data_IF_090924942733
#
_entry.id   IF_090924942733
#
_cell.length_a   1.000
_cell.length_b   1.000
_cell.length_c   1.000
_cell.angle_alpha   90.00
_cell.angle_beta   90.00
_cell.angle_gamma   90.00
#
_symmetry.space_group_name_H-M   'P 1'
#
loop_
_entity.id
_entity.type
_entity.pdbx_description
1 polymer ?
#
# COMPACT_ATOMS: atom_id res chain seq x y z
N UNK A 1 -23.00 -39.22 -45.76
CA UNK A 1 -24.01 -39.97 -45.75
C UNK A 1 -24.05 -40.98 -44.27
N UNK A 2 -24.82 -41.14 -43.50
CA UNK A 2 -24.34 -41.46 -42.41
C UNK A 2 -23.65 -41.26 -41.15
N UNK A 3 -24.31 -40.98 -40.13
CA UNK A 3 -25.53 -41.04 -39.27
C UNK A 3 -25.23 -40.79 -37.66
N UNK A 4 -26.18 -39.64 -36.75
CA UNK A 4 -26.77 -39.56 -35.66
C UNK A 4 -26.12 -40.75 -35.04
N UNK A 5 -25.90 -40.79 -33.93
CA UNK A 5 -26.83 -41.65 -32.73
C UNK A 5 -26.47 -40.76 -31.45
N UNK A 6 -27.20 -40.41 -30.92
CA UNK A 6 -27.60 -39.51 -29.08
C UNK A 6 -27.51 -40.73 -28.50
N UNK A 7 -26.92 -40.46 -27.42
CA UNK A 7 -26.91 -41.38 -25.97
C UNK A 7 -27.24 -40.33 -24.62
N UNK A 8 -28.25 -40.16 -23.81
CA UNK A 8 -28.79 -39.32 -22.58
C UNK A 8 -29.09 -40.63 -21.18
N UNK A 9 -28.93 -39.57 -20.43
CA UNK A 9 -29.20 -40.52 -19.18
C UNK A 9 -29.01 -41.55 -18.42
N UNK A 10 -27.90 -40.66 -17.56
CA UNK A 10 -27.56 -41.55 -16.07
C UNK A 10 -27.70 -40.29 -15.71
N UNK A 11 -28.63 -39.92 -14.50
CA UNK A 11 -28.26 -40.20 -12.96
C UNK A 11 -30.25 -39.85 -12.09
N UNK A 12 -30.20 -40.99 -11.83
CA UNK A 12 -31.32 -40.92 -10.68
C UNK A 12 -31.23 -41.31 -9.29
N UNK A 13 -31.74 -40.32 -8.15
CA UNK A 13 -31.79 -41.06 -6.74
C UNK A 13 -30.29 -40.49 -5.98
N UNK A 14 -30.70 -39.75 -5.12
CA UNK A 14 -30.71 -40.20 -3.84
C UNK A 14 -31.51 -39.10 -2.87
N UNK A 15 -32.52 -38.84 -2.64
CA UNK A 15 -33.19 -38.29 -1.25
C UNK A 15 -32.86 -38.20 0.19
N UNK A 16 -32.54 -37.50 0.66
CA UNK A 16 -33.07 -37.57 1.91
C UNK A 16 -32.59 -36.03 2.54
N UNK A 17 -33.69 -35.22 2.35
CA UNK A 17 -34.28 -34.52 3.35
C UNK A 17 -34.38 -34.57 5.21
N UNK A 18 -33.56 -33.52 5.35
CA UNK A 18 -33.88 -33.03 6.81
C UNK A 18 -34.23 -31.70 6.90
N UNK A 19 -35.57 -31.05 6.89
CA UNK A 19 -36.07 -29.82 7.10
C UNK A 19 -35.97 -29.56 9.14
N UNK A 20 -35.10 -28.64 9.75
CA UNK A 20 -35.60 -28.42 10.77
C UNK A 20 -36.05 -26.26 10.53
N UNK A 21 -36.93 -26.40 10.98
CA UNK A 21 -37.87 -25.05 11.24
C UNK A 21 -37.15 -24.06 12.15
N UNK A 22 -37.13 -22.47 12.04
CA UNK A 22 -37.27 -21.75 12.35
C UNK A 22 -37.83 -21.41 13.84
N UNK A 23 -37.08 -20.73 14.84
CA UNK A 23 -37.88 -19.73 15.58
C UNK A 23 -36.55 -19.07 16.45
N UNK A 24 -36.64 -17.68 16.74
CA UNK A 24 -37.90 -16.85 16.09
C UNK A 24 -37.90 -15.98 18.02
N UNK A 25 -36.85 -15.03 17.91
CA UNK A 25 -36.94 -13.97 19.02
C UNK A 25 -36.05 -12.84 19.07
N UNK A 26 -36.50 -11.72 18.46
CA UNK A 26 -35.93 -10.42 18.67
C UNK A 26 -35.53 -9.81 19.75
N UNK A 27 -34.53 -8.75 20.15
CA UNK A 27 -34.22 -8.00 20.64
C UNK A 27 -33.10 -6.91 20.25
N UNK A 28 -33.58 -5.65 20.20
CA UNK A 28 -32.83 -4.67 19.68
C UNK A 28 -33.14 -3.70 20.66
N UNK A 29 -32.50 -3.04 21.16
CA UNK A 29 -32.53 -1.69 22.19
C UNK A 29 -31.27 -0.64 21.77
N UNK A 30 -31.46 0.01 21.78
CA UNK A 30 -30.47 1.61 21.94
C UNK A 30 -31.62 2.77 21.72
N UNK A 31 -31.80 4.09 22.17
CA UNK A 31 -30.40 4.79 23.15
C UNK A 31 -31.00 5.21 24.26
N UNK A 32 -29.76 5.99 25.10
CA UNK A 32 -30.08 6.74 25.94
C UNK A 32 -30.76 8.29 25.76
N UNK A 33 -31.97 8.79 26.88
CA UNK A 33 -31.46 10.43 26.78
C UNK A 33 -32.34 10.94 27.75
N UNK A 34 -31.91 11.91 28.63
CA UNK A 34 -33.07 12.67 29.67
C UNK A 34 -32.88 12.36 30.79
N UNK A 35 -32.54 12.99 32.24
CA UNK A 35 -32.33 14.23 32.53
C UNK A 35 -31.77 14.46 33.60
N UNK A 36 -31.19 15.72 34.20
CA UNK A 36 -30.69 16.63 34.96
C UNK A 36 -31.37 16.05 36.35
N UNK A 37 -31.20 15.85 38.37
CA UNK A 37 -31.57 16.44 38.79
C UNK A 37 -30.72 16.53 39.92
N UNK A 38 -30.17 17.58 40.66
CA UNK A 38 -29.61 17.68 41.79
C UNK A 38 -30.38 17.51 42.97
N UNK A 39 -30.27 17.32 44.38
CA UNK A 39 -29.83 18.45 45.11
C UNK A 39 -29.17 17.69 46.69
N UNK A 40 -28.33 18.51 47.34
CA UNK A 40 -28.23 18.82 48.89
C UNK A 40 -27.98 17.64 50.01
N UNK A 41 -27.20 17.49 50.57
CA UNK A 41 -26.90 16.95 51.88
C UNK A 41 -25.90 17.26 52.56
N UNK A 42 -25.51 18.78 53.42
CA UNK A 42 -24.31 19.02 54.29
C UNK A 42 -24.61 18.37 55.25
N UNK A 43 -23.60 17.64 56.23
CA UNK A 43 -23.44 18.36 57.34
C UNK A 43 -21.98 16.79 58.61
N UNK A 44 -21.18 18.36 59.22
CA UNK A 44 -21.02 17.88 60.41
C UNK A 44 -19.55 17.26 60.24
N UNK A 45 -18.77 18.30 60.50
CA UNK A 45 -17.63 18.50 61.60
C UNK A 45 -16.71 17.27 62.12
N UNK A 46 -15.11 16.67 62.25
CA UNK A 46 -14.39 16.50 63.24
C UNK A 46 -13.14 17.25 62.40
N UNK A 47 -12.00 17.33 63.10
CA UNK A 47 -10.87 17.41 62.38
C UNK A 47 -9.80 16.40 62.80
N UNK A 48 -9.27 16.25 61.81
CA UNK A 48 -7.89 16.07 62.09
C UNK A 48 -6.94 15.63 60.91
N UNK A 49 -5.72 16.38 61.17
CA UNK A 49 -4.56 16.84 60.36
C UNK A 49 -4.76 15.76 59.50
N UNK A 50 -4.54 16.27 58.39
CA UNK A 50 -4.34 15.20 56.57
C UNK A 50 -3.22 15.96 55.66
N UNK A 51 -1.88 15.77 55.50
CA UNK A 51 -0.98 16.60 54.37
C UNK A 51 -1.76 16.29 53.36
N UNK A 52 -1.81 17.88 52.92
CA UNK A 52 -2.36 18.32 51.48
C UNK A 52 -1.15 17.72 50.33
N UNK A 53 -1.08 17.17 49.45
CA UNK A 53 -0.62 16.16 48.25
C UNK A 53 0.37 17.60 47.61
N UNK A 54 1.04 17.06 47.59
CA UNK A 54 2.38 17.92 46.70
C UNK A 54 2.55 17.86 45.23
N UNK A 55 0.95 17.20 44.80
CA UNK A 55 0.90 16.96 43.35
C UNK A 55 0.26 18.07 42.08
N UNK A 56 -0.17 18.92 43.56
CA UNK A 56 -0.76 19.82 41.97
C UNK A 56 0.32 21.20 41.63
N UNK A 57 1.53 21.69 42.56
CA UNK A 57 2.72 22.19 42.08
C UNK A 57 3.56 21.56 40.86
N UNK A 58 3.79 20.16 41.05
CA UNK A 58 4.50 19.54 40.27
C UNK A 58 4.00 19.81 39.03
N UNK A 59 2.74 19.07 38.46
CA UNK A 59 2.05 19.45 37.49
C UNK A 59 2.01 20.75 36.52
N UNK A 60 1.89 21.88 37.12
CA UNK A 60 2.49 23.44 36.85
C UNK A 60 3.55 23.19 36.66
N UNK A 61 4.70 23.25 37.30
CA UNK A 61 5.94 23.43 37.15
C UNK A 61 7.01 22.38 35.55
N UNK A 62 5.80 21.00 35.63
CA UNK A 62 6.23 20.44 34.49
C UNK A 62 5.11 20.41 33.03
N UNK A 63 4.26 20.98 33.24
CA UNK A 63 4.04 22.37 31.95
C UNK A 63 4.72 23.19 31.64
N UNK A 64 5.12 24.30 32.15
CA UNK A 64 6.22 25.04 32.06
C UNK A 64 7.70 24.81 31.71
N UNK A 65 8.28 23.47 32.05
CA UNK A 65 9.30 23.43 31.49
C UNK A 65 9.29 22.78 30.53
N UNK A 66 8.31 21.90 29.96
CA UNK A 66 8.06 20.95 28.30
C UNK A 66 8.32 22.45 27.49
N UNK A 67 7.62 23.40 27.53
CA UNK A 67 7.64 24.86 27.41
C UNK A 67 8.82 24.99 26.84
N UNK A 68 9.94 25.86 28.19
CA UNK A 68 10.96 26.08 28.07
C UNK A 68 12.07 25.18 27.07
N UNK A 69 12.12 24.21 27.57
CA UNK A 69 12.51 22.38 26.81
C UNK A 69 12.57 22.93 25.24
N UNK A 70 11.23 23.35 25.10
CA UNK A 70 11.01 23.72 23.46
C UNK A 70 11.47 24.94 22.98
N UNK A 71 11.31 25.90 23.99
CA UNK A 71 12.34 27.54 23.50
C UNK A 71 13.72 27.37 23.32
N UNK A 72 14.18 26.75 24.10
CA UNK A 72 16.07 26.61 24.07
C UNK A 72 16.00 25.65 22.81
N UNK A 73 15.40 24.60 22.08
CA UNK A 73 15.35 24.23 21.16
C UNK A 73 15.20 25.40 19.91
N UNK A 74 14.02 25.53 20.04
CA UNK A 74 13.82 26.58 18.86
C UNK A 74 14.48 27.45 18.59
N UNK A 75 15.20 27.96 20.09
CA UNK A 75 16.19 29.33 19.74
C UNK A 75 17.95 28.73 19.00
N UNK A 76 17.84 27.69 19.44
CA UNK A 76 19.46 26.87 18.44
C UNK A 76 19.18 26.34 17.62
N UNK A 77 17.59 26.31 16.83
CA UNK A 77 17.95 25.72 15.73
C UNK A 77 18.04 27.03 14.98
N UNK A 78 17.37 28.00 15.47
CA UNK A 78 16.97 29.53 14.54
C UNK A 78 18.31 30.56 14.85
N UNK A 79 19.71 30.04 15.06
CA UNK A 79 20.85 30.57 15.28
C UNK A 79 20.86 31.90 16.03
N UNK A 80 19.79 31.40 17.25
CA UNK A 80 19.66 32.89 18.33
C UNK A 80 20.65 32.60 19.82
N UNK A 81 22.00 33.43 19.24
CA UNK A 81 22.44 33.11 20.55
C UNK A 81 22.27 33.93 21.65
N UNK A 82 22.00 34.75 21.46
CA UNK A 82 21.05 35.86 22.71
C UNK A 82 20.09 35.22 23.46
N UNK A 83 19.23 34.67 22.76
CA UNK A 83 18.15 34.37 23.29
C UNK A 83 18.64 33.17 24.15
N UNK A 84 19.21 32.03 23.50
CA UNK A 84 19.77 30.75 24.36
C UNK A 84 20.40 31.18 25.44
N UNK A 85 21.93 32.16 25.02
CA UNK A 85 21.93 32.91 26.11
C UNK A 85 21.24 33.41 27.72
N UNK A 86 20.12 34.02 27.30
CA UNK A 86 19.52 34.48 28.10
C UNK A 86 18.47 33.57 28.61
N UNK A 87 18.06 32.70 28.35
CA UNK A 87 17.11 31.28 28.87
C UNK A 87 18.25 30.36 29.24
N UNK A 88 19.60 30.30 29.71
CA UNK A 88 20.73 29.47 30.54
C UNK A 88 20.68 30.29 31.66
N UNK A 89 20.67 31.67 31.40
CA UNK A 89 20.84 32.69 32.69
C UNK A 89 19.97 32.41 33.88
N UNK A 90 18.40 32.68 33.24
CA UNK A 90 17.13 32.40 33.56
C UNK A 90 17.00 30.64 33.96
N UNK A 91 17.19 29.70 33.68
CA UNK A 91 17.12 28.41 34.06
C UNK A 91 18.50 27.52 33.21
N UNK A 92 19.43 27.55 34.14
CA UNK A 92 20.71 26.68 33.67
C UNK A 92 20.56 25.42 33.53
N UNK A 93 19.38 24.90 33.96
CA UNK A 93 19.32 23.54 33.73
C UNK A 93 18.68 22.82 32.22
N UNK A 94 18.47 24.21 31.73
CA UNK A 94 17.71 23.92 29.71
C UNK A 94 19.35 23.66 29.40
N UNK A 95 20.26 23.47 29.51
CA UNK A 95 21.53 23.42 28.87
C UNK A 95 21.18 21.66 28.18
N UNK A 96 21.03 20.60 29.40
CA UNK A 96 20.61 19.72 29.23
C UNK A 96 19.12 19.08 28.64
N UNK A 97 18.05 20.18 28.50
CA UNK A 97 17.35 19.88 27.73
C UNK A 97 17.61 19.08 26.34
N UNK A 98 16.41 17.73 26.20
CA UNK A 98 15.77 17.01 25.71
C UNK A 98 14.52 16.89 24.43
N UNK A 99 14.81 16.97 23.10
CA UNK A 99 13.45 16.82 22.44
C UNK A 99 13.11 15.22 22.63
N UNK A 100 11.88 14.81 21.50
CA UNK A 100 11.77 13.66 21.55
C UNK A 100 12.67 12.50 21.22
N UNK A 101 13.73 12.98 20.23
CA UNK A 101 14.99 12.21 19.69
C UNK A 101 15.59 11.86 20.69
N UNK A 102 15.50 12.55 22.12
CA UNK A 102 16.54 13.01 23.13
C UNK A 102 17.93 13.65 22.50
N UNK A 103 17.71 14.38 21.65
CA UNK A 103 18.85 15.87 21.37
C UNK A 103 18.36 16.95 22.28
N UNK A 104 19.81 17.35 22.77
CA UNK A 104 20.66 18.66 23.28
C UNK A 104 20.48 19.87 22.29
N UNK A 105 20.26 20.78 22.95
CA UNK A 105 20.61 21.82 22.45
C UNK A 105 21.83 21.78 21.65
N UNK A 106 22.77 21.55 21.86
CA UNK A 106 24.00 21.15 21.46
C UNK A 106 24.00 20.08 20.44
N UNK A 107 23.28 19.53 19.95
CA UNK A 107 22.99 18.43 19.08
C UNK A 107 22.51 19.09 17.87
N UNK A 108 21.11 19.96 18.24
CA UNK A 108 20.77 20.84 16.69
C UNK A 108 21.95 21.97 16.10
N UNK A 109 22.40 22.89 16.99
CA UNK A 109 23.09 23.54 16.92
C UNK A 109 24.50 23.37 16.02
N UNK A 110 25.03 21.83 16.29
CA UNK A 110 25.99 21.44 15.71
C UNK A 110 25.56 20.63 14.41
N UNK A 111 24.52 20.26 14.25
CA UNK A 111 24.03 19.67 13.10
C UNK A 111 23.64 21.07 11.97
N UNK A 112 23.71 21.94 12.77
CA UNK A 112 23.09 23.03 11.38
C UNK A 112 24.40 24.17 11.14
N UNK A 113 25.46 23.75 11.93
CA UNK A 113 26.46 24.48 12.03
C UNK A 113 27.03 25.64 13.04
N UNK A 114 25.59 26.02 14.19
CA UNK A 114 25.71 27.23 14.58
C UNK A 114 26.68 27.88 15.54
N UNK A 115 28.02 28.41 15.14
CA UNK A 115 29.42 28.19 16.28
C UNK A 115 28.89 29.01 17.23
N UNK A 116 27.82 30.52 17.32
CA UNK A 116 28.23 31.12 18.51
C UNK A 116 26.91 30.31 19.52
N UNK A 117 26.16 29.78 18.99
CA UNK A 117 25.27 28.96 19.99
C UNK A 117 25.69 27.93 20.28
N UNK A 118 26.81 27.24 19.75
CA UNK A 118 27.24 26.13 20.44
C UNK A 118 28.45 26.03 21.09
N UNK A 119 29.49 27.41 21.41
CA UNK A 119 29.91 27.92 22.28
C UNK A 119 29.35 28.43 23.41
N UNK A 120 28.41 29.77 22.98
CA UNK A 120 27.36 29.56 24.70
C UNK A 120 26.59 28.07 25.01
N UNK A 121 26.65 27.10 24.44
CA UNK A 121 26.15 25.98 25.11
C UNK A 121 27.07 25.43 26.13
N UNK A 122 28.22 24.97 25.21
CA UNK A 122 29.44 24.75 25.99
C UNK A 122 29.69 25.60 27.07
N UNK A 123 29.90 26.88 27.18
CA UNK A 123 30.30 27.85 28.35
C UNK A 123 29.49 27.72 29.45
N UNK A 124 28.11 26.96 29.22
CA UNK A 124 26.99 26.87 30.22
C UNK A 124 26.80 25.08 30.57
N UNK A 125 28.18 24.30 30.03
CA UNK A 125 28.24 23.09 30.26
C UNK A 125 27.24 22.12 29.85
N UNK A 126 27.04 22.35 28.54
CA UNK A 126 26.72 21.27 27.70
C UNK A 126 27.41 20.35 27.30
N UNK A 127 27.05 19.29 27.62
CA UNK A 127 27.80 17.90 27.40
C UNK A 127 27.86 17.71 26.20
N UNK A 128 29.16 17.77 25.56
CA UNK A 128 29.69 17.38 24.39
C UNK A 128 29.71 16.20 23.26
N UNK A 129 29.14 15.10 24.65
CA UNK A 129 29.48 13.66 24.06
C UNK A 129 28.25 13.02 24.39
N UNK A 130 27.11 14.19 24.88
CA UNK A 130 25.60 13.65 24.81
C UNK A 130 25.17 12.58 23.41
N UNK A 131 24.50 11.75 24.01
CA UNK A 131 23.77 10.56 23.55
C UNK A 131 22.26 11.04 22.88
N UNK A 132 22.01 10.95 21.65
CA UNK A 132 20.71 11.32 21.41
C UNK A 132 20.15 9.87 21.13
N UNK A 133 18.78 9.60 20.70
CA UNK A 133 18.04 8.14 20.77
C UNK A 133 18.89 7.31 19.97
N UNK A 134 19.67 7.63 18.59
CA UNK A 134 20.29 7.05 17.84
C UNK A 134 22.05 7.00 18.54
N UNK A 135 22.16 7.02 19.74
CA UNK A 135 23.53 7.26 20.20
C UNK A 135 24.42 8.19 19.42
N UNK A 136 24.09 8.88 18.57
CA UNK A 136 24.75 10.25 17.67
C UNK A 136 25.70 11.17 19.15
N UNK A 137 26.51 11.74 18.70
CA UNK A 137 26.89 13.04 19.32
C UNK A 137 26.63 13.95 18.56
N UNK A 138 26.97 15.13 19.46
CA UNK A 138 26.90 16.34 18.73
C UNK A 138 28.23 16.88 17.45
N UNK A 139 28.92 15.73 17.68
CA UNK A 139 30.32 16.07 16.95
C UNK A 139 30.00 15.38 15.79
N UNK A 140 29.05 14.10 16.07
CA UNK A 140 28.94 13.00 14.72
C UNK A 140 27.67 13.68 13.93
N UNK A 141 27.01 14.28 14.20
CA UNK A 141 25.96 15.44 13.80
C UNK A 141 26.67 16.24 13.00
N UNK A 142 27.61 17.16 13.14
CA UNK A 142 27.98 17.62 12.92
C UNK A 142 29.61 17.29 11.15
N UNK A 143 29.65 16.29 11.55
CA UNK A 143 30.44 15.29 10.56
C UNK A 143 29.42 14.69 9.33
N UNK A 144 28.21 14.53 10.07
CA UNK A 144 27.03 14.30 9.04
C UNK A 144 26.81 15.23 8.25
N UNK A 145 26.73 16.16 8.76
CA UNK A 145 26.45 17.65 8.10
C UNK A 145 27.22 18.78 7.45
N UNK A 146 28.62 17.84 7.30
CA UNK A 146 30.05 18.20 6.43
C UNK A 146 30.16 19.61 7.51
N UNK A 147 30.04 19.77 8.52
CA UNK A 147 29.98 21.85 9.05
C UNK A 147 31.78 21.48 9.80
N UNK A 148 32.89 21.96 8.95
CA UNK A 148 34.26 21.67 9.51
C UNK A 148 34.17 23.03 10.25
N UNK A 149 33.65 24.11 10.23
CA UNK A 149 34.15 24.60 11.82
C UNK A 149 33.51 24.25 12.88
N UNK A 150 32.62 23.79 13.12
CA UNK A 150 31.91 23.28 14.24
C UNK A 150 32.47 21.81 14.62
N UNK A 151 33.22 21.02 13.66
CA UNK A 151 33.77 19.99 14.32
C UNK A 151 35.11 20.34 14.48
N UNK A 152 35.89 21.59 14.66
CA UNK A 152 36.93 21.75 14.86
C UNK A 152 36.87 22.54 16.18
N UNK A 153 35.51 23.05 15.87
CA UNK A 153 35.08 23.53 17.52
C UNK A 153 35.14 22.51 19.17
N UNK A 154 33.88 21.14 18.24
CA UNK A 154 33.64 20.55 18.99
C UNK A 154 34.82 19.48 19.65
N UNK A 155 35.65 19.08 18.68
CA UNK A 155 37.29 18.48 19.26
C UNK A 155 37.85 19.00 19.64
N UNK A 156 38.08 20.25 19.94
CA UNK A 156 39.22 20.78 20.76
C UNK A 156 38.24 21.27 22.16
N UNK A 157 36.54 20.53 22.49
CA UNK A 157 36.29 21.16 23.42
C UNK A 157 35.80 19.24 23.94
N UNK A 158 36.84 18.23 22.64
CA UNK A 158 36.74 16.81 23.68
C UNK A 158 36.05 16.19 23.42
N UNK A 159 35.06 16.76 22.06
CA UNK A 159 33.97 15.85 21.19
C UNK A 159 34.22 14.45 20.69
N UNK A 160 33.75 13.60 21.30
CA UNK A 160 34.06 12.32 20.64
C UNK A 160 33.26 11.80 19.50
N UNK A 161 33.71 11.34 18.27
CA UNK A 161 32.90 10.90 17.25
C UNK A 161 32.23 9.59 17.76
N UNK A 162 31.26 9.51 18.67
CA UNK A 162 30.88 8.22 18.72
C UNK A 162 29.32 8.43 17.62
N UNK A 163 29.82 7.43 16.37
CA UNK A 163 29.09 6.63 15.60
C UNK A 163 28.90 5.44 14.86
N UNK A 164 29.82 4.45 15.55
CA UNK A 164 29.99 3.25 15.32
C UNK A 164 28.65 2.43 14.54
N UNK A 165 27.95 3.05 15.08
CA UNK A 165 26.51 1.99 14.92
C UNK A 165 25.38 3.32 14.41
N UNK A 166 25.65 4.38 14.08
CA UNK A 166 24.91 5.15 13.46
C UNK A 166 24.60 6.40 12.56
N UNK A 167 23.52 6.00 11.58
CA UNK A 167 22.74 6.38 10.38
C UNK A 167 24.06 7.40 9.28
N UNK A 168 25.07 7.66 9.42
CA UNK A 168 25.75 8.27 9.03
C UNK A 168 27.26 8.06 8.45
N UNK A 169 27.32 7.45 6.69
CA UNK A 169 29.12 6.57 6.62
C UNK A 169 29.36 5.58 7.17
N UNK A 170 28.73 4.39 6.87
CA UNK A 170 29.52 2.96 6.56
C UNK A 170 28.08 2.73 5.99
N UNK A 171 27.95 2.40 4.44
CA UNK A 171 27.52 1.39 3.65
C UNK A 171 28.35 0.17 4.38
N UNK A 172 27.27 -0.61 4.87
CA UNK A 172 28.38 -1.99 5.43
C UNK A 172 27.89 -2.62 4.09
N UNK A 173 29.59 -2.73 4.05
CA UNK A 173 30.20 -3.91 2.69
C UNK A 173 28.55 -4.98 2.69
N UNK A 174 27.81 -5.01 2.45
CA UNK A 174 26.76 -6.11 1.86
C UNK A 174 27.70 -6.98 1.13
N UNK A 175 28.64 -7.88 1.64
CA UNK A 175 29.23 -8.78 0.79
C UNK A 175 28.29 -8.92 -0.25
N UNK A 176 29.23 -8.73 -1.13
CA UNK A 176 28.48 -9.16 -2.63
C UNK A 176 28.12 -10.24 -2.53
N UNK A 177 26.61 -10.42 -2.77
CA UNK A 177 25.86 -11.93 -2.50
C UNK A 177 26.63 -13.23 -3.23
N UNK A 178 26.59 -13.70 -2.07
CA UNK A 178 27.27 -14.82 -2.62
C UNK A 178 27.04 -15.09 -3.55
N UNK A 179 28.14 -15.82 -4.92
CA UNK A 179 27.88 -15.91 -6.00
C UNK A 179 26.94 -17.32 -6.28
N UNK A 180 26.16 -17.63 -5.68
CA UNK A 180 25.32 -18.46 -5.42
C UNK A 180 23.81 -18.43 -4.71
N UNK A 181 23.83 -17.41 -4.53
CA UNK A 181 22.31 -17.57 -3.83
C UNK A 181 21.27 -15.92 -4.91
N UNK A 182 20.23 -16.82 -4.98
CA UNK A 182 19.49 -15.93 -6.12
C UNK A 182 19.34 -14.00 -5.15
N UNK A 183 20.01 -13.17 -6.07
CA UNK A 183 19.80 -11.57 -5.04
C UNK A 183 18.51 -11.24 -4.21
N UNK A 184 17.36 -11.73 -4.79
CA UNK A 184 15.92 -11.76 -4.38
C UNK A 184 15.44 -12.67 -3.27
N UNK A 185 16.44 -13.69 -2.97
CA UNK A 185 16.16 -15.08 -1.76
C UNK A 185 16.11 -14.12 -0.12
N UNK A 186 14.91 -13.94 0.16
CA UNK A 186 15.08 -13.37 1.26
C UNK A 186 14.97 -14.56 2.64
N UNK A 187 16.04 -14.41 3.74
CA UNK A 187 16.05 -14.85 4.78
C UNK A 187 14.42 -14.92 5.39
N UNK A 188 13.94 -15.20 5.88
CA UNK A 188 12.94 -15.49 6.78
C UNK A 188 13.27 -14.26 8.40
N UNK A 189 13.94 -14.74 8.98
CA UNK A 189 14.65 -14.11 9.77
C UNK A 189 14.27 -12.29 9.54
N UNK A 190 14.52 -11.66 8.64
CA UNK A 190 14.61 -10.74 8.07
C UNK A 190 13.47 -9.47 7.85
N UNK A 191 12.31 -10.88 8.18
CA UNK A 191 10.86 -10.10 7.77
C UNK A 191 9.93 -9.81 9.43
N UNK A 192 9.82 -8.54 9.36
CA UNK A 192 9.26 -8.30 11.05
C UNK A 192 7.58 -8.02 11.38
N UNK A 193 7.31 -9.41 11.76
CA UNK A 193 6.05 -9.12 11.50
C UNK A 193 5.62 -9.18 13.13
N UNK A 194 6.27 -8.31 13.96
CA UNK A 194 5.01 -7.92 14.90
C UNK A 194 4.06 -6.91 14.97
N UNK A 195 4.33 -6.42 13.64
CA UNK A 195 2.99 -5.45 13.85
C UNK A 195 1.76 -5.59 12.67
N UNK A 196 2.09 -6.91 12.13
CA UNK A 196 1.26 -7.35 10.82
C UNK A 196 0.07 -7.52 10.90
N UNK A 197 -0.42 -7.62 9.87
CA UNK A 197 -2.17 -7.50 9.94
C UNK A 197 -2.70 -7.83 8.25
N UNK A 198 -3.24 -9.12 8.23
CA UNK A 198 -3.77 -9.42 7.20
C UNK A 198 -4.75 -8.98 6.02
N UNK A 199 -4.31 -8.61 5.28
CA UNK A 199 -4.97 -7.34 4.27
C UNK A 199 -5.46 -8.05 3.09
N UNK A 200 -5.21 -9.82 2.81
CA UNK A 200 -6.22 -10.22 2.18
C UNK A 200 -6.32 -11.90 2.54
N UNK A 201 -7.37 -12.45 2.25
CA UNK A 201 -6.82 -13.68 2.10
C UNK A 201 -7.65 -14.85 0.76
N UNK A 202 -7.17 -15.41 -0.07
CA UNK A 202 -6.88 -15.88 -1.41
C UNK A 202 -7.16 -17.68 -0.95
N UNK A 203 -7.47 -18.41 -2.18
CA UNK A 203 -7.50 -19.66 -2.34
C UNK A 203 -5.63 -21.01 -1.62
N UNK A 204 -5.22 -20.03 -2.14
CA UNK A 204 -3.76 -20.49 -1.87
C UNK A 204 -3.04 -19.70 -0.59
N UNK A 205 -3.41 -18.96 0.05
CA UNK A 205 -2.20 -18.19 0.77
C UNK A 205 -3.07 -17.21 1.62
N UNK A 206 -2.37 -16.64 2.80
CA UNK A 206 -2.69 -15.19 2.62
C UNK A 206 -1.75 -14.14 2.36
N UNK A 207 -2.20 -13.03 2.59
CA UNK A 207 -1.43 -11.37 2.11
C UNK A 207 -1.14 -10.79 3.54
N UNK A 208 -0.53 -10.92 3.97
CA UNK A 208 0.42 -9.92 5.33
C UNK A 208 0.81 -9.01 4.96
N UNK A 209 0.52 -7.17 5.85
CA UNK A 209 1.26 -6.14 5.82
C UNK A 209 2.55 -6.96 6.88
N UNK A 210 3.90 -6.54 6.45
CA UNK A 210 5.12 -6.85 7.74
C UNK A 210 6.07 -5.78 7.38
N UNK A 211 7.36 -5.40 7.72
CA UNK A 211 8.84 -4.91 7.50
C UNK A 211 9.69 -5.78 7.11
N UNK A 212 9.93 -5.33 5.62
CA UNK A 212 11.68 -5.86 5.55
C UNK A 212 12.29 -4.98 5.94
N UNK A 213 13.51 -4.87 6.79
CA UNK A 213 14.83 -3.71 6.79
C UNK A 213 13.82 -2.26 7.21
N UNK A 214 12.71 -2.21 8.01
CA UNK A 214 12.40 -1.24 8.05
C UNK A 214 11.32 -0.59 6.66
N UNK A 215 11.10 -0.92 5.61
CA UNK A 215 9.96 -0.97 4.43
C UNK A 215 8.67 -1.59 4.53
N UNK A 216 8.13 -1.00 4.06
CA UNK A 216 6.67 -1.81 4.41
C UNK A 216 6.52 -2.67 3.17
N UNK A 217 6.28 -4.19 3.50
CA UNK A 217 6.09 -4.99 2.63
C UNK A 217 5.09 -5.64 2.31
N UNK A 218 4.14 -5.79 1.47
CA UNK A 218 3.09 -7.10 1.35
C UNK A 218 3.92 -8.40 1.06
N UNK A 219 2.96 -9.84 2.11
CA UNK A 219 4.26 -10.94 2.18
C UNK A 219 2.46 -12.17 1.79
N UNK A 220 2.40 -12.47 0.39
CA UNK A 220 1.76 -13.62 0.23
C UNK A 220 2.04 -14.63 0.66
N UNK A 221 1.86 -15.07 1.87
CA UNK A 221 2.15 -16.40 2.31
C UNK A 221 1.38 -17.96 2.07
N UNK A 222 1.88 -18.91 1.36
CA UNK A 222 1.31 -20.09 1.09
C UNK A 222 1.09 -20.63 2.38
N UNK A 223 -0.18 -21.09 2.52
CA UNK A 223 -0.99 -21.70 3.48
C UNK A 223 -0.14 -23.23 3.81
N UNK A 224 -0.10 -23.72 5.28
CA UNK A 224 0.62 -24.41 5.74
C UNK A 224 0.52 -26.26 4.52
N UNK A 225 -1.27 -26.02 4.84
CA UNK A 225 -1.75 -27.27 4.61
C UNK A 225 -1.34 -27.66 3.12
N UNK A 226 -1.64 -26.45 2.31
CA UNK A 226 -0.85 -26.46 0.86
C UNK A 226 0.93 -26.07 0.61
N UNK A 227 1.59 -25.91 1.33
CA UNK A 227 2.91 -25.63 1.51
C UNK A 227 3.62 -26.90 1.12
N UNK A 228 2.97 -28.24 0.85
CA UNK A 228 3.56 -29.98 0.32
C UNK A 228 3.15 -30.13 -1.32
N UNK A 229 2.08 -29.46 -1.45
CA UNK A 229 1.50 -29.72 -2.66
C UNK A 229 2.55 -29.23 -4.23
N UNK A 230 3.05 -30.29 -4.08
CA UNK A 230 4.32 -30.07 -5.53
C UNK A 230 3.48 -28.89 -6.62
N UNK A 231 1.97 -29.07 -7.00
CA UNK A 231 1.64 -28.13 -7.90
C UNK A 231 1.44 -26.89 -7.34
N UNK A 232 0.93 -26.55 -5.97
CA UNK A 232 1.48 -25.06 -5.57
C UNK A 232 2.73 -24.64 -5.45
N UNK A 233 3.30 -25.59 -4.86
CA UNK A 233 5.15 -25.28 -5.19
C UNK A 233 5.65 -24.69 -6.49
N UNK A 234 5.34 -25.49 -7.70
CA UNK A 234 5.84 -24.66 -8.82
C UNK A 234 4.92 -23.35 -9.37
N UNK A 235 3.76 -23.58 -9.39
CA UNK A 235 2.65 -22.46 -9.40
C UNK A 235 3.16 -21.03 -8.62
N UNK A 236 4.16 -21.26 -7.54
CA UNK A 236 4.59 -20.70 -6.72
C UNK A 236 6.00 -20.13 -7.39
N UNK A 237 6.61 -21.15 -7.79
CA UNK A 237 8.08 -20.93 -8.44
C UNK A 237 7.95 -20.20 -9.54
N UNK A 238 6.94 -20.16 -10.56
CA UNK A 238 6.54 -19.78 -11.66
C UNK A 238 6.17 -18.60 -11.57
N UNK A 239 5.29 -18.04 -10.56
CA UNK A 239 5.01 -16.81 -10.24
C UNK A 239 6.13 -15.71 -9.48
N UNK A 240 7.40 -16.63 -8.79
CA UNK A 240 8.29 -15.88 -8.53
C UNK A 240 9.40 -15.34 -9.76
N UNK A 241 9.91 -16.22 -10.45
CA UNK A 241 10.33 -16.40 -11.88
C UNK A 241 10.07 -15.46 -13.00
N UNK A 242 8.63 -15.05 -12.90
CA UNK A 242 7.98 -14.55 -14.02
C UNK A 242 8.35 -13.06 -13.25
N UNK A 243 7.82 -12.53 -11.69
CA UNK A 243 8.37 -11.24 -11.43
C UNK A 243 9.36 -10.52 -11.00
N UNK A 244 10.38 -11.31 -11.19
CA UNK A 244 11.89 -11.33 -10.80
C UNK A 244 12.37 -10.49 -12.40
N UNK A 245 11.24 -10.56 -13.08
CA UNK A 245 12.19 -10.31 -14.61
C UNK A 245 11.27 -8.73 -15.06
N UNK A 246 10.19 -8.31 -14.01
CA UNK A 246 9.10 -7.12 -14.28
C UNK A 246 9.82 -6.39 -13.16
N UNK A 247 9.79 -5.30 -13.84
CA UNK A 247 10.10 -3.46 -13.41
C UNK A 247 9.10 -2.89 -14.43
N UNK A 248 8.58 -2.32 -13.39
CA UNK A 248 7.60 -1.24 -14.06
C UNK A 248 6.86 0.07 -13.21
N UNK A 249 7.21 1.17 -13.52
CA UNK A 249 6.41 2.21 -12.58
C UNK A 249 4.67 1.61 -12.47
N UNK A 250 3.96 1.09 -13.43
CA UNK A 250 2.33 0.95 -13.14
C UNK A 250 2.78 -0.50 -13.13
N UNK A 251 3.23 -1.24 -12.70
CA UNK A 251 3.49 -3.03 -12.56
C UNK A 251 3.66 -3.02 -10.78
N UNK A 252 3.06 -3.80 -10.00
CA UNK A 252 3.85 -4.38 -8.04
C UNK A 252 4.97 -4.26 -8.09
N UNK A 253 5.76 -3.90 -8.07
CA UNK A 253 7.11 -4.11 -8.03
C UNK A 253 7.86 -5.62 -6.72
N UNK A 254 8.16 -6.08 -7.39
CA UNK A 254 8.59 -7.37 -6.50
C UNK A 254 9.69 -7.55 -6.01
N UNK A 255 10.28 -7.38 -4.54
CA UNK A 255 11.65 -7.48 -3.78
C UNK A 255 12.16 -8.30 -3.39
N UNK A 256 11.46 -10.16 -3.33
CA UNK A 256 12.22 -11.11 -2.93
C UNK A 256 11.37 -12.46 -3.08
N UNK A 257 11.78 -13.17 -2.25
CA UNK A 257 10.67 -14.40 -1.91
C UNK A 257 11.47 -15.11 -0.99
N UNK A 258 10.86 -16.26 -0.17
CA UNK A 258 11.10 -17.49 0.64
C UNK A 258 10.99 -18.86 0.00
N UNK A 259 11.79 -19.09 -0.72
CA UNK A 259 11.62 -20.61 -1.60
C UNK A 259 12.74 -21.67 -0.92
N UNK A 260 13.52 -21.13 0.14
CA UNK A 260 14.14 -22.72 0.24
C UNK A 260 13.63 -22.96 2.00
N UNK A 261 13.11 -21.93 2.51
CA UNK A 261 12.05 -22.29 4.07
C UNK A 261 11.25 -22.73 3.47
N UNK A 262 10.48 -22.90 5.22
CA UNK A 262 8.64 -22.96 5.19
C UNK A 262 8.17 -21.57 6.58
N UNK A 263 7.46 -21.19 5.98
CA UNK A 263 6.27 -21.08 5.14
C UNK A 263 7.16 -20.52 3.54
N UNK A 264 6.56 -20.86 2.49
CA UNK A 264 6.83 -20.18 1.11
C UNK A 264 6.60 -18.51 1.11
N UNK A 265 7.39 -17.92 0.98
CA UNK A 265 6.53 -16.24 0.74
C UNK A 265 6.98 -15.63 -0.38
N UNK A 266 6.01 -14.74 -0.79
CA UNK A 266 6.36 -13.77 -1.95
C UNK A 266 6.07 -12.11 -1.30
N UNK A 267 7.10 -11.64 -1.60
CA UNK A 267 7.25 -10.27 -0.89
C UNK A 267 7.58 -9.11 -2.03
N UNK A 268 6.48 -8.37 -2.07
CA UNK A 268 6.48 -7.42 -2.85
C UNK A 268 6.01 -5.74 -2.16
N UNK A 269 6.24 -4.81 -3.01
CA UNK A 269 5.74 -3.79 -2.39
C UNK A 269 4.65 -3.45 -1.58
N UNK A 270 4.36 -2.92 -0.71
CA UNK A 270 3.27 -2.17 0.40
C UNK A 270 2.98 -1.27 -0.06
N UNK A 271 1.90 -1.27 -0.93
CA UNK A 271 0.42 -0.02 -1.27
C UNK A 271 -0.66 0.63 -0.75
N UNK A 272 -0.47 2.05 0.19
CA UNK A 272 -1.19 2.07 1.30
C UNK A 272 -2.58 2.41 0.50
N UNK A 273 -2.66 2.58 -0.53
CA UNK A 273 -4.06 2.95 -1.01
C UNK A 273 -5.00 1.83 -1.37
N UNK A 274 -4.52 0.90 -1.12
CA UNK A 274 -5.42 -0.42 -1.35
C UNK A 274 -5.72 -0.49 -2.73
N UNK A 275 -6.84 -1.78 -2.70
CA UNK A 275 -7.21 -2.07 -4.12
C UNK A 275 -8.05 -1.22 -4.52
N UNK A 276 -8.38 -1.45 -6.32
CA UNK A 276 -9.69 -0.78 -6.78
C UNK A 276 -10.79 -0.71 -6.81
N UNK A 277 -11.32 -2.03 -5.88
CA UNK A 277 -12.43 -3.02 -6.07
C UNK A 277 -12.87 -1.82 -4.63
N UNK A 278 -12.10 -1.92 -3.41
CA UNK A 278 -12.09 -1.10 -2.42
C UNK A 278 -12.82 -0.05 -2.65
N UNK A 279 -12.02 0.79 -3.57
CA UNK A 279 -11.89 2.21 -4.04
C UNK A 279 -13.38 2.30 -4.44
N UNK A 280 -13.81 2.10 -5.69
CA UNK A 280 -14.82 1.83 -5.96
C UNK A 280 -15.87 1.94 -5.25
N UNK A 281 -15.91 0.72 -4.27
CA UNK A 281 -17.08 0.24 -3.45
C UNK A 281 -17.27 1.58 -2.71
N UNK A 282 -16.25 2.08 -2.04
CA UNK A 282 -16.22 3.74 -1.34
C UNK A 282 -16.70 4.75 -1.55
N UNK A 283 -16.34 5.08 -2.97
CA UNK A 283 -16.17 6.17 -3.98
C UNK A 283 -17.73 6.05 -5.24
N UNK A 284 -18.17 5.32 -4.98
CA UNK A 284 -19.03 5.11 -6.39
C UNK A 284 -18.48 5.37 -7.86
N UNK A 285 -18.82 5.64 -8.77
CA UNK A 285 -18.53 6.34 -10.43
C UNK A 285 -17.80 6.98 -10.47
N UNK A 286 -16.45 7.25 -11.12
CA UNK A 286 -15.07 8.14 -10.91
C UNK A 286 -15.67 8.92 -11.91
N UNK A 287 -15.04 10.24 -11.76
CA UNK A 287 -15.23 11.15 -13.07
C UNK A 287 -14.45 10.38 -14.33
N UNK A 288 -14.60 11.08 -15.55
CA UNK A 288 -14.47 10.81 -16.31
C UNK A 288 -12.88 11.49 -16.54
N UNK A 289 -12.12 12.07 -16.29
CA UNK A 289 -10.98 12.48 -15.74
C UNK A 289 -10.14 11.53 -14.50
N UNK A 290 -10.36 11.12 -14.01
CA UNK A 290 -9.92 10.20 -13.05
C UNK A 290 -9.94 8.87 -13.92
N UNK A 291 -11.32 8.39 -14.53
CA UNK A 291 -11.07 7.07 -15.04
C UNK A 291 -9.88 7.39 -16.07
N UNK A 292 -9.74 8.30 -16.64
CA UNK A 292 -8.94 8.27 -17.62
C UNK A 292 -7.46 7.77 -17.40
N UNK A 293 -6.98 8.51 -16.47
CA UNK A 293 -5.71 8.45 -15.85
C UNK A 293 -5.40 7.04 -15.16
N UNK A 294 -6.24 6.51 -14.62
CA UNK A 294 -6.65 5.26 -13.62
C UNK A 294 -6.17 4.25 -14.86
N UNK A 295 -7.21 4.85 -16.52
CA UNK A 295 -7.14 3.28 -17.24
C UNK A 295 -5.95 3.52 -18.20
N UNK A 296 -5.42 5.02 -17.92
CA UNK A 296 -4.03 4.78 -18.88
C UNK A 296 -3.12 3.98 -18.01
N UNK A 297 -2.61 4.37 -16.85
CA UNK A 297 -2.05 3.91 -15.80
C UNK A 297 -1.93 2.25 -16.11
N UNK A 298 -2.64 1.18 -16.09
CA UNK A 298 -3.40 0.08 -16.23
C UNK A 298 -3.19 -0.08 -17.55
N UNK A 299 -3.23 0.61 -18.68
CA UNK A 299 -2.64 0.14 -20.02
C UNK A 299 -1.25 0.60 -19.98
N UNK A 300 -0.56 1.48 -19.93
CA UNK A 300 1.16 1.18 -19.61
C UNK A 300 1.76 0.11 -18.79
N UNK A 301 1.10 -0.17 -17.57
CA UNK A 301 1.60 -1.39 -16.88
C UNK A 301 1.01 -2.79 -18.16
N UNK A 302 0.10 -2.86 -18.94
CA UNK A 302 -0.08 -3.92 -19.40
C UNK A 302 0.36 -3.85 -21.13
N UNK A 303 0.57 -2.75 -21.68
CA UNK A 303 1.59 -2.69 -22.41
C UNK A 303 3.22 -2.99 -22.50
N UNK A 304 3.82 -2.77 -21.19
CA UNK A 304 4.77 -3.24 -20.67
C UNK A 304 4.93 -4.73 -20.68
N UNK A 305 3.51 -5.78 -20.13
CA UNK A 305 3.58 -7.17 -19.81
C UNK A 305 3.65 -7.72 -21.83
N UNK A 306 2.42 -7.34 -22.48
CA UNK A 306 2.20 -7.50 -23.76
C UNK A 306 3.55 -7.22 -25.19
N UNK A 307 4.63 -6.73 -24.28
CA UNK A 307 5.80 -6.62 -25.72
C UNK A 307 6.35 -7.43 -25.63
N UNK A 308 6.82 -7.62 -27.03
CA UNK A 308 7.94 -8.36 -27.74
C UNK A 308 8.88 -8.46 -27.53
N UNK A 309 10.11 -9.53 -27.62
CA UNK A 309 9.56 -10.89 -27.48
C UNK A 309 9.31 -11.93 -26.43
N UNK A 310 9.02 -11.17 -25.12
CA UNK A 310 8.57 -12.08 -23.90
C UNK A 310 6.78 -11.90 -23.47
N UNK A 311 6.16 -12.01 -24.68
CA UNK A 311 4.68 -11.56 -23.94
C UNK A 311 4.16 -12.25 -22.99
N UNK A 312 4.23 -11.82 -21.96
CA UNK A 312 2.92 -11.84 -20.50
C UNK A 312 1.81 -11.95 -20.58
N UNK A 313 0.72 -12.91 -20.60
CA UNK A 313 -0.72 -12.31 -20.28
C UNK A 313 -0.78 -12.80 -18.83
N UNK A 314 -1.53 -11.61 -18.25
CA UNK A 314 -2.43 -11.62 -16.70
C UNK A 314 -2.61 -12.28 -16.62
N UNK A 315 -3.90 -12.63 -16.86
CA UNK A 315 -5.26 -13.87 -16.85
C UNK A 315 -6.03 -13.87 -16.21
N UNK A 316 -5.96 -12.65 -14.93
CA UNK A 316 -6.46 -12.57 -14.14
C UNK A 316 -6.93 -11.04 -13.79
N UNK A 317 -7.19 -10.18 -14.93
CA UNK A 317 -7.14 -8.83 -14.44
C UNK A 317 -8.38 -8.48 -14.01
N UNK A 318 -8.08 -8.10 -12.81
CA UNK A 318 -9.62 -7.68 -12.34
C UNK A 318 -9.50 -6.56 -11.15
N UNK A 319 -10.21 -5.39 -10.73
CA UNK A 319 -10.37 -4.39 -9.45
C UNK A 319 -9.30 -4.51 -8.37
N UNK A 320 -9.61 -6.10 -8.13
CA UNK A 320 -8.69 -6.11 -6.83
C UNK A 320 -7.44 -6.77 -6.77
N UNK A 321 -6.96 -6.98 -7.97
CA UNK A 321 -5.30 -6.76 -8.84
C UNK A 321 -4.64 -5.86 -9.89
N UNK A 322 -5.69 -4.38 -8.87
CA UNK A 322 -4.99 -2.87 -9.50
C UNK A 322 -5.05 -2.28 -7.68
N UNK A 323 -3.92 -1.99 -7.85
CA UNK A 323 -3.86 -1.32 -6.52
C UNK A 323 -3.49 0.15 -6.82
N UNK A 324 -4.12 1.23 -6.00
CA UNK A 324 -3.45 2.00 -5.39
C UNK A 324 -2.10 2.50 -4.51
N UNK A 325 -1.06 3.37 -5.24
CA UNK A 325 -0.19 3.70 -4.69
C UNK A 325 -0.61 4.42 -3.46
N UNK A 326 -1.53 5.47 -3.15
CA UNK A 326 -1.72 5.65 -1.92
C UNK A 326 -3.01 6.68 -1.96
N UNK A 327 -3.37 6.93 -0.38
CA UNK A 327 -4.46 6.70 -0.77
C UNK A 327 -5.69 8.26 -1.23
N UNK A 328 -4.42 8.81 -1.69
CA UNK A 328 -5.24 10.32 -2.87
C UNK A 328 -5.18 9.60 -4.18
N UNK A 329 -5.22 8.36 -4.66
CA UNK A 329 -4.85 7.66 -5.44
C UNK A 329 -4.25 8.18 -6.83
N UNK A 330 -3.10 8.53 -6.67
CA UNK A 330 -2.55 9.40 -7.44
C UNK A 330 -2.26 8.78 -9.06
N UNK A 331 -1.62 7.20 -8.62
CA UNK A 331 -1.47 6.27 -9.36
C UNK A 331 -1.88 4.98 -9.25
N UNK A 332 -1.84 4.02 -10.57
CA UNK A 332 -2.33 2.71 -10.29
C UNK A 332 -1.17 1.66 -10.57
N UNK A 333 -1.20 0.48 -10.06
CA UNK A 333 -0.24 -0.01 -10.42
C UNK A 333 -0.72 -1.92 -10.60
N UNK A 334 -0.51 -2.45 -11.52
CA UNK A 334 -1.30 -4.13 -11.92
C UNK A 334 -0.12 -4.40 -11.03
N UNK A 335 -1.20 -5.85 -10.26
CA UNK A 335 -0.36 -7.09 -9.30
C UNK A 335 -1.26 -8.15 -9.28
N UNK A 336 -0.54 -8.98 -8.48
CA UNK A 336 -1.10 -10.48 -8.66
C UNK A 336 -1.27 -11.31 -10.18
N UNK A 337 0.16 -11.89 -10.12
CA UNK A 337 0.72 -12.31 -11.55
C UNK A 337 0.26 -13.71 -11.25
N UNK A 338 -0.08 -14.51 -10.01
CA UNK A 338 -0.26 -16.50 -9.88
C UNK A 338 -1.35 -17.12 -10.61
N UNK A 339 -1.67 -16.25 -11.56
CA UNK A 339 -2.45 -17.12 -13.20
C UNK A 339 -1.48 -16.36 -14.23
N UNK A 340 -0.53 -15.94 -14.55
CA UNK A 340 -0.05 -15.01 -15.22
C UNK A 340 1.25 -16.00 -15.90
N UNK A 341 1.10 -16.48 -17.15
CA UNK A 341 2.31 -17.39 -17.76
C UNK A 341 2.96 -16.68 -19.06
N UNK A 342 4.15 -16.69 -19.18
CA UNK A 342 5.15 -16.33 -20.58
C UNK A 342 4.71 -16.99 -21.71
N UNK A 343 4.05 -16.87 -22.95
CA UNK A 343 4.22 -17.55 -23.90
C UNK A 343 5.18 -17.28 -24.37
N UNK A 344 6.22 -18.56 -24.73
CA UNK A 344 6.94 -18.60 -25.37
C UNK A 344 6.09 -20.32 -26.65
N UNK A 345 6.39 -19.16 -27.64
CA UNK A 345 5.75 -20.05 -28.58
C UNK A 345 5.27 -22.32 -29.23
N UNK A 346 5.21 -22.51 -28.25
CA UNK A 346 5.21 -24.01 -28.03
C UNK A 346 4.20 -25.24 -27.27
N UNK A 347 3.45 -23.92 -26.27
CA UNK A 347 2.53 -25.05 -25.74
C UNK A 347 0.81 -24.70 -25.37
N UNK A 348 0.03 -24.84 -25.93
CA UNK A 348 -1.24 -24.48 -26.04
C UNK A 348 -2.81 -25.30 -25.23
N UNK A 349 -1.69 -26.46 -24.65
CA UNK A 349 -2.62 -27.04 -23.50
C UNK A 349 -2.51 -27.10 -21.69
N UNK A 350 -2.26 -26.01 -21.73
CA UNK A 350 -2.21 -25.82 -19.90
C UNK A 350 -3.79 -25.44 -19.29
N UNK A 351 -4.45 -26.33 -18.82
CA UNK A 351 -5.44 -26.63 -18.54
C UNK A 351 -5.77 -25.22 -17.40
N UNK A 352 -6.49 -24.13 -17.63
CA UNK A 352 -6.81 -23.09 -16.36
C UNK A 352 -7.35 -23.75 -15.17
N UNK A 353 -7.09 -23.79 -14.36
CA UNK A 353 -7.22 -24.20 -13.05
C UNK A 353 -7.73 -23.08 -12.44
N UNK A 354 -9.42 -22.84 -11.95
CA UNK A 354 -9.98 -21.43 -11.35
C UNK A 354 -9.90 -21.82 -9.84
N UNK A 355 -9.38 -20.80 -9.22
CA UNK A 355 -9.08 -20.64 -7.94
C UNK A 355 -10.70 -19.98 -7.72
N UNK A 356 -10.74 -20.64 -6.56
CA UNK A 356 -12.27 -20.42 -5.87
C UNK A 356 -12.87 -19.00 -5.50
N UNK A 357 -12.54 -17.97 -6.55
CA UNK A 357 -13.02 -16.54 -5.89
C UNK A 357 -14.08 -16.73 -6.60
N UNK A 358 -15.53 -16.68 -6.51
CA UNK A 358 -16.60 -16.56 -7.46
C UNK A 358 -17.04 -15.38 -7.94
N UNK A 359 -15.74 -14.30 -7.06
CA UNK A 359 -16.15 -12.69 -8.02
C UNK A 359 -15.80 -12.65 -9.73
N UNK A 360 -14.57 -13.09 -9.90
CA UNK A 360 -13.66 -13.18 -11.18
C UNK A 360 -13.89 -13.67 -12.78
N UNK A 361 -15.03 -14.31 -12.31
CA UNK A 361 -15.63 -14.46 -13.65
C UNK A 361 -16.45 -13.51 -14.54
N UNK A 362 -16.76 -12.54 -13.73
CA UNK A 362 -17.14 -11.27 -14.15
C UNK A 362 -16.27 -10.42 -15.32
N UNK A 363 -14.66 -10.90 -14.91
CA UNK A 363 -14.06 -9.68 -16.28
C UNK A 363 -13.33 -10.70 -16.96
N UNK A 364 -13.88 -12.23 -16.78
CA UNK A 364 -13.27 -12.97 -17.79
C UNK A 364 -13.67 -12.78 -19.53
N UNK A 365 -13.10 -13.24 -20.26
CA UNK A 365 -13.14 -12.87 -21.49
C UNK A 365 -13.80 -14.08 -22.07
N UNK A 366 -14.96 -14.05 -22.97
CA UNK A 366 -15.82 -14.86 -23.49
C UNK A 366 -15.14 -16.13 -23.94
N UNK A 367 -14.29 -15.77 -25.07
CA UNK A 367 -13.10 -17.10 -25.36
C UNK A 367 -12.32 -18.10 -24.38
N UNK A 368 -12.08 -17.42 -22.98
CA UNK A 368 -11.27 -18.02 -21.86
C UNK A 368 -12.55 -18.72 -20.79
N UNK A 369 -13.93 -18.11 -20.92
CA UNK A 369 -14.82 -18.86 -20.17
C UNK A 369 -15.37 -19.82 -21.35
N UNK A 370 -15.25 -20.16 -22.77
CA UNK A 370 -15.91 -21.21 -23.26
C UNK A 370 -14.44 -22.32 -23.71
N UNK A 371 -13.61 -22.28 -22.70
CA UNK A 371 -12.03 -23.10 -22.75
C UNK A 371 -11.72 -22.95 -24.33
N UNK A 372 -11.88 -22.26 -25.03
CA UNK A 372 -11.08 -21.75 -26.34
C UNK A 372 -9.87 -21.33 -26.64
N UNK A 373 -9.02 -21.70 -27.88
CA UNK A 373 -7.79 -20.35 -27.78
C UNK A 373 -7.56 -19.15 -27.50
N UNK A 374 -6.81 -18.80 -26.42
CA UNK A 374 -6.94 -17.43 -26.95
C UNK A 374 -5.35 -16.79 -26.78
N UNK A 375 -5.19 -15.53 -27.06
CA UNK A 375 -3.91 -14.88 -26.94
C UNK A 375 -3.98 -13.42 -25.72
N UNK A 376 -3.15 -12.64 -25.82
CA UNK A 376 -3.25 -11.33 -25.12
C UNK A 376 -3.85 -10.47 -25.36
N UNK A 377 -5.23 -10.52 -26.13
CA UNK A 377 -6.31 -9.87 -26.36
C UNK A 377 -7.35 -10.15 -25.10
N UNK A 378 -7.11 -10.87 -24.25
CA UNK A 378 -7.62 -11.62 -23.19
C UNK A 378 -8.07 -10.42 -21.90
N UNK A 379 -6.60 -9.51 -22.00
CA UNK A 379 -6.42 -8.97 -20.81
C UNK A 379 -6.94 -7.90 -21.42
N UNK A 380 -7.22 -7.20 -22.53
CA UNK A 380 -7.65 -5.91 -23.05
C UNK A 380 -9.26 -5.80 -23.19
N UNK A 381 -10.00 -7.28 -22.66
CA UNK A 381 -11.49 -7.35 -22.36
C UNK A 381 -12.14 -7.27 -21.13
N UNK A 382 -10.72 -7.79 -20.73
CA UNK A 382 -10.81 -7.78 -18.82
C UNK A 382 -11.06 -6.20 -18.54
N UNK A 383 -9.66 -5.40 -19.44
CA UNK A 383 -9.75 -3.89 -18.68
C UNK A 383 -10.74 -3.09 -19.37
N UNK A 384 -11.57 -3.33 -20.72
CA UNK A 384 -12.64 -3.06 -21.00
C UNK A 384 -13.41 -2.80 -19.42
N UNK A 385 -13.71 -3.89 -18.98
CA UNK A 385 -15.04 -4.47 -17.95
C UNK A 385 -14.57 -3.44 -16.74
N UNK A 386 -13.52 -3.41 -16.66
CA UNK A 386 -12.94 -2.82 -14.96
C UNK A 386 -13.35 -0.84 -15.70
N UNK A 387 -12.59 -0.71 -17.09
CA UNK A 387 -13.04 0.65 -17.74
C UNK A 387 -14.32 1.39 -17.35
N UNK A 388 -15.29 -0.17 -17.84
CA UNK A 388 -16.90 0.10 -17.59
C UNK A 388 -16.90 0.31 -15.97
N UNK A 389 -16.52 -0.20 -15.07
CA UNK A 389 -16.92 -0.33 -13.63
C UNK A 389 -16.36 0.99 -12.95
N UNK A 390 -15.41 1.63 -13.45
CA UNK A 390 -14.58 2.62 -13.27
C UNK A 390 -15.65 3.96 -13.34
N UNK A 391 -16.56 3.76 -14.68
CA UNK A 391 -17.50 4.87 -15.36
C UNK A 391 -18.71 5.02 -14.81
N UNK A 392 -19.44 3.55 -14.38
CA UNK A 392 -20.60 3.28 -13.91
C UNK A 392 -20.72 3.11 -12.48
N UNK A 393 -19.27 2.91 -11.75
CA UNK A 393 -19.37 2.84 -10.56
C UNK A 393 -19.83 1.26 -9.85
N UNK A 394 -20.93 0.48 -10.40
CA UNK A 394 -21.10 -0.58 -10.17
C UNK A 394 -20.09 -1.72 -11.17
N UNK A 395 -20.23 -3.03 -10.46
CA UNK A 395 -19.47 -4.18 -11.16
C UNK A 395 -20.40 -4.22 -13.07
N UNK A 396 -19.89 -4.96 -13.65
CA UNK A 396 -20.31 -4.90 -14.76
C UNK A 396 -21.46 -6.12 -15.00
N UNK A 397 -22.39 -5.66 -15.09
CA UNK A 397 -23.95 -6.81 -14.96
C UNK A 397 -23.82 -7.41 -13.57
N UNK A 398 -23.86 -6.06 -12.58
CA UNK A 398 -24.16 -6.44 -10.79
C UNK A 398 -25.01 -7.01 -10.31
N UNK A 399 -26.52 -7.27 -11.36
CA UNK A 399 -27.89 -8.22 -10.76
C UNK A 399 -27.62 -9.68 -11.40
N UNK A 400 -26.79 -9.83 -12.02
CA UNK A 400 -26.52 -11.40 -12.04
C UNK A 400 -24.77 -12.01 -10.88
N UNK A 401 -25.69 -13.39 -10.60
CA UNK A 401 -23.95 -14.09 -10.37
C UNK A 401 -23.10 -13.83 -10.91
N UNK A 402 -21.79 -13.98 -10.52
CA UNK A 402 -20.25 -13.73 -11.13
C UNK A 402 -20.32 -14.54 -12.27
N UNK A 403 -20.69 -15.32 -11.93
CA UNK A 403 -20.61 -17.26 -13.22
C UNK A 403 -21.89 -17.03 -14.57
N UNK A 404 -23.14 -16.05 -13.71
CA UNK A 404 -23.95 -15.95 -14.94
C UNK A 404 -23.66 -15.07 -15.79
N UNK A 405 -23.11 -13.78 -14.99
CA UNK A 405 -22.66 -12.80 -15.96
C UNK A 405 -21.87 -13.02 -16.93
N UNK A 406 -20.81 -13.85 -16.76
CA UNK A 406 -19.70 -14.62 -17.73
C UNK A 406 -20.45 -15.20 -18.45
N UNK A 407 -21.33 -16.20 -18.50
CA UNK A 407 -22.15 -16.44 -19.51
C UNK A 407 -22.56 -15.86 -20.27
N UNK A 408 -23.83 -14.60 -19.91
CA UNK A 408 -24.38 -13.96 -20.47
C UNK A 408 -23.66 -13.25 -21.07
N UNK A 409 -22.26 -12.62 -21.01
CA UNK A 409 -21.13 -12.13 -22.20
C UNK A 409 -20.84 -12.78 -22.97
N UNK A 410 -20.59 -14.32 -22.36
CA UNK A 410 -20.58 -15.25 -23.63
C UNK A 410 -21.03 -15.51 -24.31
N UNK A 411 -22.85 -15.00 -24.45
CA UNK A 411 -24.05 -15.43 -25.57
C UNK A 411 -23.74 -14.25 -26.59
N UNK A 412 -22.73 -13.37 -25.95
CA UNK A 412 -22.77 -12.03 -27.08
C UNK A 412 -23.34 -10.96 -26.27
N UNK A 413 -23.89 -10.77 -25.15
CA UNK A 413 -24.72 -9.85 -24.17
C UNK A 413 -23.36 -8.50 -23.87
N UNK A 414 -23.39 -7.70 -23.59
CA UNK A 414 -23.25 -6.59 -22.90
C UNK A 414 -23.47 -5.88 -21.77
N UNK A 415 -22.94 -5.39 -21.16
CA UNK A 415 -22.97 -4.21 -19.95
C UNK A 415 -23.62 -2.96 -20.81
N UNK A 416 -24.81 -2.45 -20.33
CA UNK A 416 -25.56 -1.31 -20.75
C UNK A 416 -25.08 0.43 -20.01
N UNK A 417 -24.35 0.67 -20.91
CA UNK A 417 -24.35 2.26 -19.90
C UNK A 417 -25.34 3.17 -19.64
N UNK A 418 -25.06 3.43 -18.64
CA UNK A 418 -26.78 4.53 -18.04
C UNK A 418 -26.50 5.77 -17.61
N UNK A 419 -25.28 5.97 -17.07
CA UNK A 419 -24.29 7.22 -17.00
C UNK A 419 -24.39 8.12 -18.32
N UNK A 420 -25.03 9.39 -18.22
CA UNK A 420 -24.71 10.00 -19.38
C UNK A 420 -23.66 11.11 -19.02
N UNK A 421 -22.49 11.36 -18.29
CA UNK A 421 -21.89 12.32 -18.09
C UNK A 421 -20.15 11.36 -19.13
N UNK A 422 -20.08 10.40 -19.44
CA UNK A 422 -18.74 10.61 -20.92
C UNK A 422 -18.85 10.58 -21.74
N UNK A 423 -17.53 10.85 -22.83
CA UNK A 423 -17.82 10.89 -24.00
C UNK A 423 -17.81 9.90 -25.00
N UNK A 424 -18.59 10.28 -25.91
CA UNK A 424 -18.72 8.69 -27.21
C UNK A 424 -17.56 8.30 -27.42
N UNK A 425 -16.44 9.37 -27.47
CA UNK A 425 -15.24 8.35 -27.77
C UNK A 425 -14.46 7.59 -26.61
N UNK A 426 -14.66 7.87 -25.63
CA UNK A 426 -14.13 6.81 -24.63
C UNK A 426 -15.45 5.45 -24.18
N UNK A 427 -16.39 5.50 -24.58
CA UNK A 427 -17.22 4.88 -24.92
C UNK A 427 -17.18 3.56 -26.22
N UNK A 428 -17.16 4.60 -27.18
CA UNK A 428 -16.59 3.46 -28.48
C UNK A 428 -15.14 2.66 -28.14
N UNK A 429 -14.32 3.39 -27.04
CA UNK A 429 -13.16 2.75 -27.05
C UNK A 429 -13.25 1.83 -26.15
N UNK A 430 -14.32 1.41 -25.13
CA UNK A 430 -14.99 0.19 -23.91
C UNK A 430 -15.47 -0.38 -24.97
N UNK A 431 -16.57 -0.15 -25.78
CA UNK A 431 -16.67 -1.24 -26.51
C UNK A 431 -15.96 -1.88 -27.60
N UNK A 432 -14.89 -1.40 -28.59
CA UNK A 432 -13.89 -2.08 -29.22
C UNK A 432 -13.02 -3.03 -28.23
N UNK A 433 -12.96 -2.59 -27.23
CA UNK A 433 -11.96 -3.51 -26.42
C UNK A 433 -12.65 -4.76 -25.61
N UNK A 434 -13.85 -4.41 -25.49
CA UNK A 434 -14.51 -5.77 -25.36
C UNK A 434 -15.47 -6.63 -26.26
N UNK A 435 -14.87 -6.42 -27.78
CA UNK A 435 -15.44 -6.94 -28.95
C UNK A 435 -15.62 -8.58 -28.93
N UNK A 436 -16.71 -8.84 -29.58
CA UNK A 436 -16.56 -10.69 -29.63
C UNK A 436 -15.26 -11.15 -30.06
N UNK A 437 -15.28 -10.51 -31.42
CA UNK A 437 -13.68 -10.99 -32.24
C UNK A 437 -12.67 -10.35 -31.66
N UNK A 438 -11.63 -11.22 -31.08
CA UNK A 438 -10.56 -11.21 -30.50
C UNK A 438 -9.57 -10.03 -31.43
N UNK A 439 -9.93 -10.45 -32.59
CA UNK A 439 -9.03 -9.12 -33.29
C UNK A 439 -9.25 -7.88 -33.43
N UNK A 440 -10.65 -7.93 -33.70
CA UNK A 440 -10.93 -6.36 -33.40
C UNK A 440 -10.56 -5.53 -32.08
N UNK A 441 -10.47 -6.13 -31.37
CA UNK A 441 -9.83 -5.75 -30.05
C UNK A 441 -8.66 -4.83 -30.20
N UNK A 442 -8.38 -3.62 -29.67
CA UNK A 442 -6.86 -2.56 -29.84
C UNK A 442 -5.88 -3.20 -29.10
N UNK A 443 -4.57 -2.85 -29.58
CA UNK A 443 -3.64 -3.41 -28.40
C UNK A 443 -3.60 -2.04 -27.54
N UNK A 444 -2.79 -2.62 -26.14
CA UNK A 444 -2.95 -1.27 -25.23
C UNK A 444 -1.94 -0.93 -25.42
N UNK A 445 -1.13 -0.46 -26.49
CA UNK A 445 -0.41 0.37 -27.20
C UNK A 445 -0.96 1.73 -27.38
N UNK A 446 -2.17 0.91 -28.61
CA UNK A 446 -3.32 2.04 -29.22
C UNK A 446 -4.15 2.24 -28.48
N UNK A 447 -4.82 1.56 -26.94
CA UNK A 447 -5.59 2.04 -26.44
C UNK A 447 -4.89 3.05 -25.46
N UNK A 448 -3.63 3.39 -25.12
CA UNK A 448 -2.72 4.16 -24.93
C UNK A 448 -3.06 5.74 -25.32
N UNK A 449 -2.68 5.76 -26.77
CA UNK A 449 -2.74 6.75 -27.64
C UNK A 449 -4.61 6.80 -27.85
N UNK A 450 -4.93 6.42 -27.87
CA UNK A 450 -6.74 6.83 -27.98
C UNK A 450 -7.17 7.61 -26.32
N UNK A 451 -6.72 7.28 -25.49
CA UNK A 451 -7.15 7.81 -24.36
C UNK A 451 -6.19 9.10 -23.78
N UNK A 452 -4.87 8.89 -24.57
CA UNK A 452 -4.37 10.41 -24.64
C UNK A 452 -5.12 11.46 -25.03
N UNK A 453 -5.66 10.86 -26.61
CA UNK A 453 -6.40 11.83 -27.11
C UNK A 453 -7.83 12.16 -26.73
N UNK A 454 -7.96 11.29 -26.04
CA UNK A 454 -9.70 11.58 -25.34
C UNK A 454 -9.65 12.86 -23.93
N UNK A 455 -8.31 12.51 -23.38
CA UNK A 455 -7.62 13.25 -22.21
C UNK A 455 -7.53 14.76 -22.95
N UNK A 456 -6.91 14.75 -23.43
CA UNK A 456 -6.48 16.21 -24.42
C UNK A 456 -7.75 16.82 -24.87
N UNK A 457 -8.96 16.33 -25.14
CA UNK A 457 -10.02 16.75 -25.73
C UNK A 457 -11.37 17.64 -24.49
N UNK A 458 -11.07 16.59 -23.46
CA UNK A 458 -11.28 17.12 -21.68
C UNK A 458 -11.41 18.50 -21.51
N UNK A 459 -12.23 19.42 -21.36
CA UNK A 459 -11.98 20.61 -20.35
C UNK A 459 -11.27 20.31 -19.30
N UNK A 460 -10.14 21.53 -19.40
CA UNK A 460 -9.37 21.50 -18.57
C UNK A 460 -10.19 21.40 -17.14
N UNK A 461 -9.87 20.95 -16.11
CA UNK A 461 -10.67 21.48 -14.36
C UNK A 461 -9.49 22.59 -14.62
N UNK A 462 -9.31 23.34 -14.20
CA UNK A 462 -8.83 24.61 -14.22
C UNK A 462 -9.90 25.27 -13.31
N UNK A 463 -10.65 24.80 -12.20
CA UNK A 463 -11.54 25.49 -11.45
C UNK A 463 -10.53 26.57 -10.57
N UNK A 464 -10.47 27.79 -11.46
CA UNK A 464 -9.54 29.15 -10.45
C UNK A 464 -11.03 29.62 -10.67
N UNK A 465 -12.27 29.90 -10.34
CA UNK A 465 -12.92 30.60 -9.82
C UNK A 465 -11.73 31.17 -8.65
N UNK A 466 -10.94 32.21 -8.80
CA UNK A 466 -10.52 33.44 -7.67
C UNK A 466 -10.49 34.33 -8.66
N UNK A 467 -11.82 35.39 -8.68
CA UNK A 467 -12.17 36.70 -8.91
C UNK A 467 -12.48 36.74 -10.24
N UNK A 468 -13.89 37.26 -9.75
CA UNK A 468 -14.75 38.04 -11.15
C UNK A 468 -15.53 38.50 -10.17
N UNK A 469 -15.11 40.01 -10.07
CA UNK A 469 -15.87 41.38 -10.32
C UNK A 469 -17.04 41.81 -8.65
#
# INVERSE_FOLDING_TARGET
MFELSTEEERDSKLNSVHTFKRNGTHESIDPLSIQMSASEGSSGSSAAAVEVPVVSTEKKKEKSRVSKTSQILWHAHHNDAAAVRKLLEEDRTLVQARDYDNRTPLHVAALHGWIDVAKCLIDYGADVNAQDRWRNTPLADAEGAKKSAMIELLKTYGGLSYGQNGSHFEPRPVAPPLPKKCDWEIDPTELDFSNSAIIGKGSFGEILKACWRGTPVAVKRILPNLSDDRLVIQDFRHEVNLLVKLRHPNIVQFLGAVTEKKPLMLITEYLRGGDLHQHLKEKGALTPSTAINFAMDIARGMTYLHNEPNVIIHRDLKPRNVLLVNSNADHLKVGDFGLSKLIRVQNSHDVYKMTGETGSYRYMAPEVFKHRKYDKKVDVFSFAMILYEMLEGDPPLSHYEPYEAAKYVAEGHRPMFRAKGFTPELKELVEECWAPDMNKRPSFLDILKRLEKIKDALPSEHHWNLFTS
#
